data_IF_868711116330
#
_entry.id   IF_868711116330
#
_cell.length_a   1.000
_cell.length_b   1.000
_cell.length_c   1.000
_cell.angle_alpha   90.00
_cell.angle_beta   90.00
_cell.angle_gamma   90.00
#
_symmetry.space_group_name_H-M   'P 1'
#
loop_
_entity.id
_entity.type
_entity.pdbx_description
1 polymer ?
#
# COMPACT_ATOMS: atom_id res chain seq x y z
N UNK A 1 20.08 -49.52 -8.15
CA UNK A 1 19.31 -48.59 -9.28
C UNK A 1 20.36 -47.38 -9.43
N UNK A 2 20.95 -47.46 -10.70
CA UNK A 2 21.53 -46.47 -11.22
C UNK A 2 20.77 -45.42 -11.84
N UNK A 3 20.72 -44.14 -11.30
CA UNK A 3 19.82 -42.97 -12.07
C UNK A 3 20.76 -42.63 -13.10
N UNK A 4 19.76 -42.75 -14.42
CA UNK A 4 20.46 -42.16 -15.78
C UNK A 4 21.07 -40.73 -15.45
N UNK A 5 21.97 -40.21 -16.77
CA UNK A 5 22.30 -38.40 -16.47
C UNK A 5 20.71 -37.84 -16.98
N UNK A 6 20.36 -38.08 -16.96
CA UNK A 6 18.51 -37.84 -17.55
C UNK A 6 17.63 -37.46 -16.09
N UNK A 7 17.95 -37.72 -15.50
CA UNK A 7 17.38 -37.83 -14.01
C UNK A 7 18.41 -37.58 -13.00
N UNK A 8 19.29 -36.98 -13.18
CA UNK A 8 20.48 -36.42 -12.25
C UNK A 8 19.94 -34.85 -12.52
N UNK A 9 19.97 -34.42 -13.86
CA UNK A 9 19.71 -32.72 -14.80
C UNK A 9 18.09 -32.72 -14.32
N UNK A 10 17.33 -33.44 -14.00
CA UNK A 10 16.15 -33.44 -13.57
C UNK A 10 16.08 -33.32 -12.10
N UNK A 11 16.85 -34.08 -11.16
CA UNK A 11 16.86 -33.63 -10.21
C UNK A 11 17.21 -32.66 -9.31
N UNK A 12 18.26 -31.99 -10.12
CA UNK A 12 18.89 -30.48 -10.04
C UNK A 12 18.27 -29.65 -10.25
N UNK A 13 17.46 -29.73 -11.08
CA UNK A 13 16.08 -28.80 -11.59
C UNK A 13 14.98 -28.21 -10.51
N UNK A 14 14.99 -29.35 -10.05
CA UNK A 14 13.85 -29.70 -8.79
C UNK A 14 14.12 -28.37 -7.82
N UNK A 15 15.66 -29.14 -7.30
CA UNK A 15 16.38 -28.38 -6.31
C UNK A 15 16.75 -26.82 -6.11
N UNK A 16 16.32 -26.55 -7.41
CA UNK A 16 16.34 -24.64 -7.77
C UNK A 16 15.25 -23.76 -7.29
N UNK A 17 13.84 -24.45 -6.75
CA UNK A 17 12.95 -23.90 -6.93
C UNK A 17 13.20 -23.52 -4.86
N UNK A 18 12.83 -21.66 -5.05
CA UNK A 18 12.54 -21.33 -3.88
C UNK A 18 11.33 -21.67 -3.35
N UNK A 19 10.82 -21.97 -2.10
CA UNK A 19 9.54 -21.93 -1.85
C UNK A 19 9.11 -20.26 -1.27
N UNK A 20 8.03 -19.63 -1.45
CA UNK A 20 6.96 -18.75 -1.12
C UNK A 20 6.91 -19.05 0.70
N UNK A 21 8.01 -18.72 1.57
CA UNK A 21 7.58 -18.36 2.77
C UNK A 21 7.62 -17.25 3.71
N UNK A 22 6.22 -17.22 3.60
CA UNK A 22 5.35 -16.09 4.26
C UNK A 22 4.26 -16.55 5.10
N UNK A 23 3.66 -16.54 6.24
CA UNK A 23 2.07 -16.34 6.40
C UNK A 23 0.96 -15.97 5.60
N UNK A 24 0.13 -16.33 5.39
CA UNK A 24 -1.17 -15.12 4.59
C UNK A 24 -1.46 -14.37 5.73
N UNK A 25 -1.21 -13.16 4.90
CA UNK A 25 -1.59 -11.97 5.63
C UNK A 25 -3.15 -12.01 6.55
N UNK A 26 -3.32 -11.81 7.62
CA UNK A 26 -4.31 -11.95 8.32
C UNK A 26 -4.41 -10.10 9.10
N UNK A 27 -5.83 -9.35 8.75
CA UNK A 27 -5.99 -8.04 9.34
C UNK A 27 -5.91 -8.12 10.50
N UNK A 28 -5.48 -7.83 11.70
CA UNK A 28 -5.28 -7.41 13.34
C UNK A 28 -6.61 -7.24 13.48
N UNK A 29 -7.47 -7.46 14.44
CA UNK A 29 -9.09 -7.53 15.16
C UNK A 29 -8.33 -5.72 15.91
N UNK A 30 -9.08 -5.43 15.39
CA UNK A 30 -9.18 -3.64 16.37
C UNK A 30 -10.35 -3.93 17.29
N UNK A 31 -9.80 -3.83 19.06
CA UNK A 31 -10.69 -3.36 19.65
C UNK A 31 -11.40 -2.14 19.87
N UNK A 32 -12.29 -1.97 18.96
CA UNK A 32 -13.10 -0.45 18.62
C UNK A 32 -14.68 -0.62 19.29
N UNK A 33 -15.35 0.06 19.35
CA UNK A 33 -17.03 0.33 19.54
C UNK A 33 -17.17 0.29 18.23
N UNK A 34 -18.57 -0.22 18.23
CA UNK A 34 -19.18 -0.31 17.34
C UNK A 34 -19.74 0.84 16.43
N UNK A 35 -20.22 1.88 17.27
CA UNK A 35 -21.01 3.50 17.48
C UNK A 35 -20.17 3.87 18.33
N UNK A 36 -19.76 5.28 18.02
CA UNK A 36 -19.21 5.97 18.81
C UNK A 36 -20.45 7.00 19.34
N UNK A 37 -20.20 7.40 21.14
CA UNK A 37 -21.10 8.35 21.55
C UNK A 37 -21.58 9.71 20.44
N UNK A 38 -21.52 9.96 19.51
CA UNK A 38 -21.99 11.13 18.74
C UNK A 38 -23.08 10.89 17.58
N UNK A 39 -23.15 9.60 17.64
CA UNK A 39 -23.85 8.70 16.52
C UNK A 39 -25.29 8.48 16.82
N UNK A 40 -25.76 9.70 17.44
CA UNK A 40 -27.26 9.25 18.18
C UNK A 40 -28.43 9.56 17.14
N UNK A 41 -27.74 9.47 16.14
CA UNK A 41 -29.10 8.74 14.72
C UNK A 41 -27.88 8.52 13.61
N UNK A 42 -28.53 7.77 12.85
CA UNK A 42 -28.00 7.23 11.72
C UNK A 42 -27.66 8.06 11.16
N UNK A 43 -26.59 8.27 10.37
CA UNK A 43 -25.99 9.52 9.21
C UNK A 43 -26.78 9.23 7.65
N UNK A 44 -27.67 10.27 7.34
CA UNK A 44 -29.05 10.45 6.30
C UNK A 44 -28.33 9.40 5.27
N UNK A 45 -26.97 9.69 5.15
CA UNK A 45 -25.69 9.35 3.97
C UNK A 45 -24.44 8.32 4.53
N UNK A 46 -24.91 6.88 3.54
CA UNK A 46 -23.59 6.44 3.68
C UNK A 46 -22.31 6.64 3.26
N UNK A 47 -22.30 7.82 2.86
CA UNK A 47 -20.97 8.33 1.97
C UNK A 47 -19.90 8.57 3.70
N UNK A 48 -18.92 8.30 3.09
CA UNK A 48 -17.95 8.94 4.15
C UNK A 48 -17.42 10.00 4.27
N UNK A 49 -17.04 10.78 5.42
CA UNK A 49 -16.34 12.14 5.16
C UNK A 49 -14.85 12.07 4.55
N UNK A 50 -14.52 10.99 4.07
CA UNK A 50 -13.25 10.72 3.39
C UNK A 50 -13.54 10.45 1.97
N UNK A 51 -14.42 10.37 1.41
CA UNK A 51 -15.00 10.05 0.41
C UNK A 51 -15.26 11.65 -0.66
N UNK A 52 -15.16 12.99 0.27
CA UNK A 52 -15.52 13.88 -0.08
C UNK A 52 -14.41 14.50 -0.47
N UNK A 53 -14.42 15.62 -1.14
CA UNK A 53 -13.43 16.84 -1.47
C UNK A 53 -13.38 17.67 -0.42
N UNK A 54 -12.54 17.63 0.55
CA UNK A 54 -12.40 17.93 2.31
C UNK A 54 -12.63 19.55 2.38
N UNK A 55 -11.82 19.92 1.48
CA UNK A 55 -11.52 21.38 1.16
C UNK A 55 -12.64 22.47 0.90
N UNK A 56 -13.67 21.66 -0.62
CA UNK A 56 -15.02 22.03 -0.49
C UNK A 56 -15.83 22.09 0.67
N UNK A 57 -15.54 21.66 1.95
CA UNK A 57 -16.55 21.34 3.04
C UNK A 57 -16.82 23.32 3.80
N UNK A 58 -15.21 23.56 3.22
CA UNK A 58 -14.90 25.15 3.29
C UNK A 58 -15.82 25.85 2.37
N UNK A 59 -16.58 26.75 2.93
CA UNK A 59 -17.45 27.81 1.73
C UNK A 59 -17.00 28.75 1.77
N UNK A 60 -15.14 29.11 1.49
CA UNK A 60 -14.35 30.21 1.65
C UNK A 60 -13.34 30.40 1.10
N UNK A 61 -13.63 30.79 -0.52
CA UNK A 61 -13.00 30.80 -1.60
C UNK A 61 -11.65 31.14 -1.41
N UNK A 62 -11.26 32.23 -0.59
CA UNK A 62 -9.68 32.54 -0.26
C UNK A 62 -9.30 31.52 0.56
N UNK A 63 -9.71 30.68 1.13
CA UNK A 63 -9.28 29.90 1.94
C UNK A 63 -9.16 28.83 1.24
N UNK A 64 -10.35 28.25 -0.22
CA UNK A 64 -9.92 27.18 -0.53
C UNK A 64 -8.40 27.29 -1.71
N UNK A 65 -8.35 28.71 -2.21
CA UNK A 65 -7.09 29.18 -2.91
C UNK A 65 -5.75 29.16 -2.27
N UNK A 66 -5.84 29.67 -0.83
CA UNK A 66 -4.49 28.87 0.01
C UNK A 66 -4.36 27.47 0.51
N UNK A 67 -5.48 27.02 0.51
CA UNK A 67 -5.08 24.99 0.29
C UNK A 67 -4.72 24.77 -0.79
N UNK A 68 -5.35 25.50 -2.27
CA UNK A 68 -4.36 24.69 -3.11
C UNK A 68 -3.11 24.96 -3.34
N UNK A 69 -2.65 26.19 -2.92
CA UNK A 69 -1.27 26.40 -3.03
C UNK A 69 -0.43 26.23 -2.28
N UNK A 70 -0.72 25.66 -1.34
CA UNK A 70 -0.30 25.23 -0.20
C UNK A 70 0.20 23.45 -0.74
N UNK A 71 -0.91 22.92 -1.03
CA UNK A 71 -0.73 21.61 -1.54
C UNK A 71 0.13 21.34 -2.52
N UNK A 72 -0.24 22.52 -3.70
CA UNK A 72 1.30 22.72 -4.47
C UNK A 72 2.32 22.85 -4.50
N UNK A 73 2.85 23.59 -3.21
CA UNK A 73 4.25 24.20 -2.75
C UNK A 73 4.56 23.54 -1.64
N UNK A 74 3.83 23.12 -0.85
CA UNK A 74 4.43 22.32 0.18
C UNK A 74 5.07 21.02 -0.25
N UNK A 75 6.95 21.32 1.00
CA UNK A 75 7.72 20.56 0.47
C UNK A 75 7.48 18.99 1.51
N UNK A 76 6.68 19.11 2.46
CA UNK A 76 6.73 17.87 3.60
C UNK A 76 5.60 16.94 2.37
N UNK A 77 4.56 17.75 2.07
CA UNK A 77 4.02 16.73 1.23
C UNK A 77 4.54 16.02 -0.17
N UNK A 78 5.69 17.01 -0.92
CA UNK A 78 6.34 16.49 -1.79
C UNK A 78 7.39 15.60 -1.19
N UNK A 79 8.25 15.46 -0.37
CA UNK A 79 8.71 14.41 0.80
C UNK A 79 8.07 13.51 0.74
N UNK A 80 7.06 13.16 1.12
CA UNK A 80 6.22 11.96 1.55
C UNK A 80 6.32 11.37 0.08
N UNK A 81 5.56 12.16 -1.07
CA UNK A 81 5.61 11.28 -1.92
C UNK A 81 6.67 10.78 -2.67
N UNK A 82 7.67 11.36 -2.20
CA UNK A 82 9.09 10.75 -2.96
C UNK A 82 9.42 9.97 -2.06
N UNK A 83 9.19 9.68 -0.66
CA UNK A 83 9.33 8.69 -0.30
C UNK A 83 8.38 7.20 -0.70
N UNK A 84 7.25 7.54 -1.38
CA UNK A 84 6.96 6.44 -1.63
C UNK A 84 7.34 5.83 -3.19
N UNK A 85 7.97 6.83 -4.09
CA UNK A 85 8.72 6.79 -5.31
C UNK A 85 9.94 6.08 -4.87
N UNK A 86 10.88 6.40 -3.56
CA UNK A 86 11.58 5.44 -2.91
C UNK A 86 11.68 4.21 -2.77
N UNK A 87 10.57 3.68 -2.24
CA UNK A 87 9.98 2.05 -1.52
C UNK A 87 9.76 1.58 -3.08
N UNK A 88 9.09 2.08 -3.86
CA UNK A 88 8.86 1.37 -5.20
C UNK A 88 10.39 1.06 -5.62
N UNK A 89 11.10 2.47 -5.87
CA UNK A 89 11.82 1.63 -6.20
C UNK A 89 12.55 0.96 -5.63
N UNK A 90 13.12 0.52 -4.43
CA UNK A 90 13.68 -0.38 -3.96
C UNK A 90 13.10 -1.77 -3.86
N UNK A 91 11.76 -1.71 -4.30
CA UNK A 91 11.09 -2.94 -4.12
C UNK A 91 11.19 -3.07 -5.78
N UNK A 92 11.96 -2.37 -7.09
CA UNK A 92 12.30 -2.90 -8.56
C UNK A 92 13.49 -3.60 -8.08
N UNK A 93 14.43 -3.18 -7.41
CA UNK A 93 15.80 -3.34 -7.19
C UNK A 93 15.87 -5.10 -6.36
N UNK A 94 14.96 -5.16 -5.47
CA UNK A 94 14.90 -6.31 -4.63
C UNK A 94 14.09 -7.22 -6.14
N UNK A 95 13.25 -7.05 -6.43
CA UNK A 95 12.66 -7.73 -7.65
C UNK A 95 13.96 -8.29 -8.61
N UNK A 96 14.38 -7.37 -9.06
CA UNK A 96 15.49 -8.02 -10.45
C UNK A 96 16.79 -9.12 -9.93
N UNK A 97 16.81 -9.28 -8.76
CA UNK A 97 17.51 -10.06 -7.68
C UNK A 97 16.77 -11.52 -8.55
N UNK A 98 15.34 -11.88 -8.76
CA UNK A 98 15.08 -12.98 -9.40
C UNK A 98 15.96 -13.03 -10.85
N UNK A 99 16.28 -11.88 -11.63
CA UNK A 99 16.50 -12.61 -12.53
C UNK A 99 17.94 -12.42 -12.87
N UNK A 100 18.49 -13.40 -14.05
CA UNK A 100 20.35 -12.71 -14.12
C UNK A 100 20.72 -11.58 -14.55
N UNK A 101 21.51 -11.33 -14.02
CA UNK A 101 22.22 -9.74 -14.47
C UNK A 101 22.89 -9.78 -16.24
#
# INVERSE_FOLDING_TARGET
MRVGPLGRLLAVGLSLGGCLLGPDYRRPEVDAPVQFRADLRPAPDPASVADLAWFELFQDDSLQALVREALAQNYDVRIAAARVLQARAQLGVVRADLFPT
#
